data_IF_069823941128
#
_entry.id   IF_069823941128
#
_cell.length_a   1.000
_cell.length_b   1.000
_cell.length_c   1.000
_cell.angle_alpha   90.00
_cell.angle_beta   90.00
_cell.angle_gamma   90.00
#
_symmetry.space_group_name_H-M   'P 1'
#
loop_
_entity.id
_entity.type
_entity.pdbx_description
1 polymer ?
#
# COMPACT_ATOMS: atom_id res chain seq x y z
N UNK A 1 -24.53 -16.85 28.27
CA UNK A 1 -24.38 -16.35 27.81
C UNK A 1 -25.66 -15.91 26.70
N UNK A 2 -26.27 -14.72 25.78
CA UNK A 2 -27.37 -14.40 25.59
C UNK A 2 -26.17 -14.92 24.12
N UNK A 3 -27.60 -15.09 22.85
CA UNK A 3 -27.20 -15.27 21.70
C UNK A 3 -27.35 -14.11 20.70
N UNK A 4 -26.28 -13.90 20.09
CA UNK A 4 -26.75 -12.90 19.42
C UNK A 4 -28.08 -11.78 19.11
N UNK A 5 -29.05 -12.97 18.81
CA UNK A 5 -30.60 -12.75 18.27
C UNK A 5 -30.96 -11.85 19.78
N UNK A 6 -30.64 -12.22 20.96
CA UNK A 6 -31.59 -11.75 22.50
C UNK A 6 -30.53 -11.01 22.40
N UNK A 7 -29.53 -9.98 22.00
CA UNK A 7 -28.93 -8.81 22.56
C UNK A 7 -29.77 -7.41 21.82
N UNK A 8 -29.84 -6.11 22.18
CA UNK A 8 -30.25 -5.18 21.89
C UNK A 8 -29.87 -4.90 19.87
N UNK A 9 -30.73 -4.86 19.44
CA UNK A 9 -30.11 -4.41 18.11
C UNK A 9 -28.67 -3.73 17.88
N UNK A 10 -28.68 -2.43 18.91
CA UNK A 10 -27.23 -1.80 18.78
C UNK A 10 -25.86 -2.61 19.05
N UNK A 11 -26.14 -3.95 19.87
CA UNK A 11 -25.28 -4.15 19.99
C UNK A 11 -24.73 -5.84 19.41
N UNK A 12 -25.65 -5.97 18.34
CA UNK A 12 -25.42 -7.11 16.80
C UNK A 12 -24.69 -6.65 16.13
N UNK A 13 -23.29 -7.53 15.69
CA UNK A 13 -22.22 -7.12 15.33
C UNK A 13 -22.58 -6.51 13.75
N UNK A 14 -23.44 -6.75 12.57
CA UNK A 14 -24.00 -5.80 11.62
C UNK A 14 -24.41 -4.54 12.10
N UNK A 15 -25.35 -4.38 12.81
CA UNK A 15 -25.93 -3.69 12.95
C UNK A 15 -24.94 -2.07 13.68
N UNK A 16 -23.79 -3.31 14.89
CA UNK A 16 -22.53 -2.14 14.96
C UNK A 16 -21.76 -1.98 13.91
N UNK A 17 -21.58 -2.81 13.15
CA UNK A 17 -20.51 -2.43 11.38
C UNK A 17 -21.32 -1.06 11.06
N UNK A 18 -22.59 -0.79 11.10
CA UNK A 18 -23.82 -0.35 10.14
C UNK A 18 -23.62 1.04 11.05
N UNK A 19 -23.25 1.45 12.27
CA UNK A 19 -23.51 2.57 12.77
C UNK A 19 -22.25 3.13 13.28
N UNK A 20 -21.45 2.34 13.39
CA UNK A 20 -19.80 2.82 14.22
C UNK A 20 -18.49 2.32 13.07
N UNK A 21 -18.81 2.01 11.91
CA UNK A 21 -17.95 1.41 11.48
C UNK A 21 -17.07 -0.22 11.55
N UNK A 22 -16.25 -0.49 10.73
CA UNK A 22 -15.29 -2.06 11.24
C UNK A 22 -14.21 -1.54 11.89
N UNK A 23 -13.77 -0.46 12.07
CA UNK A 23 -12.85 0.31 13.03
C UNK A 23 -12.70 -0.30 14.82
N UNK A 24 -14.48 0.28 14.67
CA UNK A 24 -14.88 -0.03 16.19
C UNK A 24 -15.48 -1.60 16.90
N UNK A 25 -15.03 -2.64 15.51
CA UNK A 25 -15.24 -3.97 16.35
C UNK A 25 -14.61 -4.44 16.93
N UNK A 26 -14.52 -5.80 17.26
CA UNK A 26 -13.43 -6.80 17.60
C UNK A 26 -13.23 -7.59 16.68
N UNK A 27 -12.10 -8.17 16.43
CA UNK A 27 -11.88 -9.51 15.78
C UNK A 27 -12.93 -10.16 15.46
N UNK A 28 -13.72 -10.70 16.52
CA UNK A 28 -14.52 -11.67 16.91
C UNK A 28 -15.95 -11.28 16.28
N UNK A 29 -16.21 -10.08 16.52
CA UNK A 29 -17.21 -9.41 15.83
C UNK A 29 -16.71 -9.88 14.36
N UNK A 30 -15.80 -9.21 13.64
CA UNK A 30 -15.72 -9.19 12.52
C UNK A 30 -16.10 -10.61 11.89
N UNK A 31 -15.06 -11.65 12.37
CA UNK A 31 -15.34 -12.91 12.41
C UNK A 31 -16.92 -13.68 12.42
N UNK A 32 -17.76 -13.15 13.05
CA UNK A 32 -19.03 -13.44 13.57
C UNK A 32 -19.69 -12.85 12.19
N UNK A 33 -19.51 -12.21 11.45
CA UNK A 33 -20.23 -11.06 10.61
C UNK A 33 -20.03 -12.18 8.78
N UNK A 34 -18.83 -12.65 8.85
CA UNK A 34 -18.54 -13.47 7.74
C UNK A 34 -19.18 -14.77 8.12
N UNK A 35 -18.95 -15.48 9.59
CA UNK A 35 -19.58 -16.69 9.42
C UNK A 35 -20.98 -16.87 9.32
N UNK A 36 -21.94 -15.70 9.26
CA UNK A 36 -23.78 -15.32 9.44
C UNK A 36 -24.39 -15.87 10.60
N UNK A 37 -23.68 -17.50 10.92
CA UNK A 37 -24.45 -18.06 11.82
C UNK A 37 -23.61 -18.98 12.02
N UNK A 38 -24.27 -19.59 13.50
CA UNK A 38 -23.55 -20.33 14.65
C UNK A 38 -23.52 -22.11 14.03
N UNK A 39 -23.72 -23.01 15.01
CA UNK A 39 -24.09 -24.37 14.86
C UNK A 39 -25.35 -24.43 15.92
N UNK A 40 -25.84 -25.68 15.58
CA UNK A 40 -27.16 -25.78 16.54
C UNK A 40 -26.71 -25.84 17.95
N UNK A 41 -25.44 -26.30 18.46
CA UNK A 41 -25.32 -26.00 19.56
C UNK A 41 -24.30 -25.26 20.22
N UNK A 42 -23.42 -23.99 19.10
CA UNK A 42 -22.73 -22.57 19.17
C UNK A 42 -22.89 -21.72 18.55
N UNK A 43 -23.14 -20.71 19.35
CA UNK A 43 -24.19 -19.52 18.72
C UNK A 43 -22.25 -18.72 18.05
N UNK A 44 -22.73 -17.97 17.21
CA UNK A 44 -21.61 -17.87 16.08
C UNK A 44 -20.79 -16.75 17.02
N UNK A 45 -20.91 -15.97 17.78
CA UNK A 45 -19.72 -15.27 18.45
C UNK A 45 -18.78 -16.26 19.53
N UNK A 46 -19.19 -17.46 20.36
CA UNK A 46 -18.38 -18.65 20.57
C UNK A 46 -17.75 -19.35 19.52
N UNK A 47 -18.70 -19.40 18.13
CA UNK A 47 -18.10 -20.06 17.36
C UNK A 47 -16.23 -18.94 16.58
N UNK A 48 -16.88 -17.67 16.66
CA UNK A 48 -15.69 -16.86 15.71
C UNK A 48 -14.78 -16.72 17.41
N UNK A 49 -15.10 -16.51 18.40
CA UNK A 49 -14.05 -16.69 19.48
C UNK A 49 -13.05 -17.96 19.55
N UNK A 50 -13.78 -19.14 19.34
CA UNK A 50 -13.10 -20.05 19.20
C UNK A 50 -11.97 -20.17 18.44
N UNK A 51 -12.69 -20.24 17.09
CA UNK A 51 -11.91 -20.27 15.59
C UNK A 51 -10.18 -19.64 15.83
N UNK A 52 -10.66 -17.57 16.19
CA UNK A 52 -9.57 -17.02 16.89
C UNK A 52 -8.50 -17.85 18.15
N UNK A 53 -9.18 -18.34 19.30
CA UNK A 53 -8.23 -18.50 20.22
C UNK A 53 -7.80 -19.87 19.53
N UNK A 54 -8.13 -21.07 18.90
CA UNK A 54 -7.64 -21.97 17.88
C UNK A 54 -6.47 -21.63 17.06
N UNK A 55 -6.77 -20.41 16.29
CA UNK A 55 -5.98 -19.44 15.25
C UNK A 55 -4.72 -18.78 15.86
N UNK A 56 -4.32 -18.83 17.25
CA UNK A 56 -3.43 -17.34 17.51
C UNK A 56 -2.30 -17.25 16.97
N UNK A 57 -2.10 -15.81 17.06
CA UNK A 57 -0.69 -15.18 16.56
C UNK A 57 -1.27 -15.11 15.23
N UNK A 58 -2.13 -14.41 14.43
CA UNK A 58 -2.20 -14.19 13.04
C UNK A 58 -2.54 -15.41 12.23
N UNK A 59 -2.28 -16.44 13.02
CA UNK A 59 -1.94 -17.82 11.94
C UNK A 59 -3.15 -18.05 11.63
N UNK A 60 -4.44 -17.88 11.59
CA UNK A 60 -5.87 -17.78 10.98
C UNK A 60 -5.47 -17.20 9.32
N UNK A 61 -5.04 -16.52 8.98
CA UNK A 61 -4.23 -15.44 7.61
C UNK A 61 -3.62 -16.60 6.86
N UNK A 62 -2.91 -17.23 7.65
CA UNK A 62 -2.32 -18.54 6.45
C UNK A 62 -3.19 -19.98 6.66
N UNK A 63 -4.14 -20.10 7.51
CA UNK A 63 -5.03 -20.90 7.66
C UNK A 63 -5.41 -22.05 6.46
N UNK A 64 -4.92 -23.22 6.30
CA UNK A 64 -6.10 -23.66 4.93
C UNK A 64 -7.36 -24.35 5.18
N UNK A 65 -7.65 -24.67 4.05
CA UNK A 65 -9.64 -24.90 3.97
C UNK A 65 -9.88 -25.99 5.09
N UNK A 66 -8.49 -26.92 4.84
CA UNK A 66 -8.81 -28.22 5.77
C UNK A 66 -8.63 -27.86 6.85
N UNK A 67 -7.58 -27.30 7.85
CA UNK A 67 -7.32 -26.74 9.44
C UNK A 67 -8.37 -26.27 9.77
N UNK A 68 -8.79 -25.04 8.68
CA UNK A 68 -10.53 -24.62 9.54
C UNK A 68 -11.62 -26.05 9.37
N UNK A 69 -11.62 -27.09 8.36
CA UNK A 69 -12.72 -27.94 8.60
C UNK A 69 -12.17 -28.72 10.02
N UNK A 70 -11.51 -28.67 10.62
CA UNK A 70 -11.28 -29.47 11.93
C UNK A 70 -11.73 -28.64 12.78
N UNK A 71 -12.22 -27.74 12.46
CA UNK A 71 -13.20 -26.67 13.65
C UNK A 71 -14.71 -27.26 13.71
N UNK A 72 -14.98 -27.65 14.92
CA UNK A 72 -15.95 -28.23 15.17
C UNK A 72 -17.19 -27.55 14.64
N UNK A 73 -17.80 -27.01 13.48
CA UNK A 73 -18.96 -26.37 13.37
C UNK A 73 -18.79 -25.34 12.25
N UNK A 74 -17.39 -25.61 11.95
CA UNK A 74 -17.26 -24.98 10.64
C UNK A 74 -16.50 -26.19 8.98
N UNK A 75 -17.95 -25.69 8.23
CA UNK A 75 -18.11 -26.95 7.26
C UNK A 75 -17.12 -26.17 6.19
N UNK A 76 -17.10 -26.37 5.19
CA UNK A 76 -16.44 -26.38 3.57
C UNK A 76 -16.96 -24.79 3.16
N UNK A 77 -17.87 -24.42 3.27
CA UNK A 77 -18.29 -22.90 2.83
C UNK A 77 -17.62 -22.23 3.22
N UNK A 78 -18.00 -22.21 5.19
CA UNK A 78 -17.26 -21.15 5.66
C UNK A 78 -15.69 -21.03 5.83
N UNK A 79 -15.19 -22.83 5.97
CA UNK A 79 -13.75 -22.42 5.75
C UNK A 79 -13.50 -21.79 4.58
N UNK A 80 -14.08 -22.23 3.49
CA UNK A 80 -13.49 -21.20 2.02
C UNK A 80 -14.25 -19.47 1.93
N UNK A 81 -15.09 -19.32 2.67
CA UNK A 81 -15.23 -17.50 3.06
C UNK A 81 -13.97 -17.00 3.62
N UNK A 82 -13.43 -17.85 4.44
CA UNK A 82 -12.89 -16.96 5.42
C UNK A 82 -11.43 -16.98 4.79
N UNK A 83 -10.57 -18.27 3.98
CA UNK A 83 -9.81 -18.32 3.36
C UNK A 83 -9.92 -17.25 2.03
N UNK A 84 -10.74 -17.58 1.75
CA UNK A 84 -11.41 -16.14 0.81
C UNK A 84 -11.19 -14.75 0.80
N UNK A 85 -11.75 -14.87 1.77
CA UNK A 85 -11.70 -13.41 2.40
C UNK A 85 -10.09 -12.44 2.82
N UNK A 86 -9.50 -13.61 3.46
CA UNK A 86 -7.77 -13.31 3.63
C UNK A 86 -7.33 -13.13 2.62
N UNK A 87 -7.05 -14.06 1.96
CA UNK A 87 -7.04 -13.90 0.78
C UNK A 87 -6.84 -12.44 -0.69
N UNK A 88 -7.67 -12.53 -0.27
CA UNK A 88 -8.60 -11.25 -1.16
C UNK A 88 -7.77 -9.66 -0.18
N UNK A 89 -8.20 -9.40 1.39
CA UNK A 89 -7.41 -8.63 1.82
C UNK A 89 -5.74 -8.55 1.35
N UNK A 90 -5.03 -9.72 1.18
CA UNK A 90 -3.68 -10.56 1.31
C UNK A 90 -3.50 -9.58 0.08
N UNK A 91 -4.30 -9.79 -1.37
CA UNK A 91 -4.10 -9.21 -2.73
C UNK A 91 -4.25 -7.71 -2.73
N UNK A 92 -5.06 -7.57 -2.16
CA UNK A 92 -5.71 -5.55 -2.01
C UNK A 92 -4.17 -5.11 -1.29
N UNK A 93 -3.68 -5.90 0.21
CA UNK A 93 -2.63 -5.24 0.94
C UNK A 93 -1.19 -5.37 0.30
N UNK A 94 -0.49 -6.36 -0.99
CA UNK A 94 0.06 -6.39 -0.97
C UNK A 94 0.45 -5.34 -2.47
N UNK A 95 -1.09 -4.50 -2.82
CA UNK A 95 -0.76 -3.58 -3.86
C UNK A 95 0.01 -2.60 -2.91
N UNK A 96 0.37 -2.59 -1.56
CA UNK A 96 0.77 -1.52 -0.83
C UNK A 96 2.06 -2.26 -0.57
N UNK A 97 3.28 -3.13 -0.82
CA UNK A 97 4.44 -3.43 -0.38
C UNK A 97 4.91 -1.50 -0.45
N UNK A 98 5.06 -1.10 0.75
CA UNK A 98 5.83 -0.04 0.96
C UNK A 98 7.30 -0.09 0.55
N UNK A 99 7.69 0.05 -0.69
CA UNK A 99 9.14 0.32 -0.90
C UNK A 99 9.74 0.82 -0.22
N UNK A 100 10.92 0.47 0.18
CA UNK A 100 11.86 1.40 1.11
C UNK A 100 12.98 1.76 0.16
N UNK A 101 13.05 2.56 -0.05
CA UNK A 101 14.08 3.64 -1.85
C UNK A 101 15.59 3.63 -0.46
N UNK A 102 16.54 2.98 -0.70
CA UNK A 102 17.44 3.34 0.42
C UNK A 102 18.78 3.84 -1.07
N UNK A 103 18.61 3.16 -2.41
CA UNK A 103 19.52 3.23 -2.85
C UNK A 103 19.14 3.32 -4.26
N UNK A 104 19.04 3.88 -5.67
CA UNK A 104 18.82 4.17 -6.65
C UNK A 104 18.40 2.95 -7.50
N UNK A 105 19.19 1.87 -6.91
CA UNK A 105 18.70 0.42 -7.85
C UNK A 105 17.22 0.17 -7.51
N UNK A 106 16.98 0.56 -5.85
CA UNK A 106 15.52 0.03 -5.72
C UNK A 106 14.82 0.87 -6.60
N UNK A 107 15.02 2.28 -7.00
CA UNK A 107 14.06 3.31 -7.97
C UNK A 107 14.11 2.85 -9.06
N UNK A 108 15.19 2.21 -9.91
CA UNK A 108 15.01 1.39 -10.44
C UNK A 108 13.80 0.20 -10.77
N UNK A 109 14.39 -0.70 -9.98
CA UNK A 109 13.58 -1.95 -9.37
C UNK A 109 11.60 -1.25 -9.75
N UNK A 110 11.43 -0.39 -9.11
CA UNK A 110 10.50 -0.17 -8.82
C UNK A 110 9.76 0.63 -10.22
N UNK A 111 10.58 1.16 -10.73
CA UNK A 111 10.52 1.67 -12.45
C UNK A 111 9.96 0.88 -13.70
N UNK A 112 9.57 -0.33 -13.41
CA UNK A 112 9.90 -1.68 -14.00
C UNK A 112 8.60 -1.46 -15.58
N UNK A 113 7.94 -0.58 -14.99
CA UNK A 113 6.50 -0.24 -15.75
C UNK A 113 6.83 0.77 -16.80
N UNK A 114 7.98 2.08 -16.56
CA UNK A 114 7.76 3.28 -16.95
C UNK A 114 9.63 2.83 -17.86
N UNK A 115 10.39 2.36 -17.32
CA UNK A 115 11.81 2.52 -17.68
C UNK A 115 12.38 2.34 -18.89
N UNK A 116 11.49 1.25 -19.69
CA UNK A 116 11.60 0.82 -21.51
C UNK A 116 10.45 1.64 -22.13
N UNK A 117 9.68 2.85 -21.62
CA UNK A 117 9.04 3.43 -22.39
C UNK A 117 9.85 4.33 -23.93
N UNK A 118 8.95 4.41 -24.63
CA UNK A 118 9.60 5.35 -25.82
C UNK A 118 9.02 6.75 -25.61
N UNK A 119 8.60 6.94 -24.48
CA UNK A 119 8.25 8.32 -23.91
C UNK A 119 9.04 8.60 -22.53
N UNK A 120 9.67 10.07 -22.49
CA UNK A 120 9.91 10.14 -21.25
C UNK A 120 9.25 10.75 -20.30
N UNK A 121 9.16 10.16 -18.86
CA UNK A 121 8.50 10.66 -17.97
C UNK A 121 8.77 10.43 -16.69
N UNK A 122 8.97 11.70 -16.31
CA UNK A 122 9.46 12.23 -14.82
C UNK A 122 8.47 11.97 -13.58
N UNK A 123 8.95 11.33 -13.03
CA UNK A 123 8.22 10.46 -11.19
C UNK A 123 8.73 11.11 -10.19
N UNK A 124 8.04 11.07 -9.54
CA UNK A 124 8.38 11.68 -7.93
C UNK A 124 7.75 10.47 -7.17
N UNK A 125 8.51 10.14 -6.22
CA UNK A 125 8.37 9.40 -4.75
C UNK A 125 8.17 10.70 -3.64
N UNK A 126 7.37 9.95 -2.96
CA UNK A 126 7.09 10.84 -1.81
C UNK A 126 7.17 9.95 -0.66
N UNK A 127 8.30 10.29 0.38
CA UNK A 127 8.98 9.32 1.23
C UNK A 127 8.50 9.85 2.61
N UNK A 128 8.93 9.00 3.54
CA UNK A 128 8.32 9.41 4.79
C UNK A 128 9.88 9.58 5.10
N UNK A 129 9.86 9.81 6.99
CA UNK A 129 11.07 9.77 7.79
C UNK A 129 12.25 8.34 7.92
N UNK A 130 11.47 7.45 7.06
CA UNK A 130 12.18 6.08 7.22
C UNK A 130 12.51 5.78 5.75
N UNK A 131 12.05 6.35 4.88
CA UNK A 131 12.80 6.52 3.12
C UNK A 131 11.43 5.35 2.87
N UNK A 132 10.41 5.21 3.42
CA UNK A 132 9.27 4.52 2.75
C UNK A 132 8.57 5.04 1.96
N UNK A 133 8.10 4.92 0.74
CA UNK A 133 7.40 5.42 0.15
C UNK A 133 6.15 5.59 0.35
N UNK A 134 5.62 6.74 0.49
CA UNK A 134 4.16 7.00 0.68
C UNK A 134 3.05 6.65 -0.80
N UNK A 135 3.55 7.57 -1.41
CA UNK A 135 3.25 7.74 -2.75
C UNK A 135 4.26 7.82 -3.92
N UNK A 136 3.77 7.36 -5.41
CA UNK A 136 4.80 8.07 -6.52
C UNK A 136 3.57 8.08 -7.11
N UNK A 137 4.31 9.54 -8.12
CA UNK A 137 3.26 10.40 -9.11
C UNK A 137 4.17 10.25 -10.42
N UNK A 138 3.52 10.37 -11.39
CA UNK A 138 3.76 10.69 -12.94
C UNK A 138 3.84 12.33 -12.87
N UNK A 139 4.80 13.32 -12.93
CA UNK A 139 4.40 14.83 -13.42
C UNK A 139 4.54 15.19 -14.53
N UNK A 140 5.43 14.69 -15.22
CA UNK A 140 5.32 14.48 -16.41
C UNK A 140 5.67 13.53 -17.58
N UNK A 141 5.24 13.86 -18.88
CA UNK A 141 5.38 12.74 -19.95
C UNK A 141 5.27 13.27 -21.17
N UNK A 142 6.63 13.15 -22.10
CA UNK A 142 7.03 13.96 -23.11
C UNK A 142 8.60 13.75 -23.38
N UNK A 143 8.88 15.00 -23.30
CA UNK A 143 10.05 15.30 -23.19
C UNK A 143 10.42 16.02 -21.87
N UNK A 144 11.70 15.72 -20.99
CA UNK A 144 12.07 16.53 -19.47
C UNK A 144 12.60 17.25 -20.06
N UNK A 145 11.37 19.11 -20.03
CA UNK A 145 12.37 20.14 -20.17
C UNK A 145 12.41 20.79 -18.70
N UNK A 146 12.80 21.54 -18.41
CA UNK A 146 13.11 22.78 -17.62
C UNK A 146 11.77 23.40 -17.48
N UNK A 147 11.40 23.91 -18.37
CA UNK A 147 9.93 24.51 -18.74
C UNK A 147 8.71 23.18 -18.42
N UNK A 148 8.64 21.82 -17.89
CA UNK A 148 7.95 21.43 -18.49
C UNK A 148 7.52 20.60 -16.53
N UNK A 149 8.35 20.84 -15.34
CA UNK A 149 8.43 20.16 -14.66
C UNK A 149 8.99 21.48 -13.53
N UNK A 150 7.76 21.92 -13.46
CA UNK A 150 7.65 23.16 -12.08
C UNK A 150 8.10 22.61 -10.85
N UNK A 151 8.51 22.98 -9.78
CA UNK A 151 8.75 22.77 -8.54
C UNK A 151 7.50 22.77 -7.96
N UNK A 152 6.40 23.49 -8.31
CA UNK A 152 4.81 24.10 -7.48
C UNK A 152 4.24 21.98 -7.79
N UNK A 153 4.54 21.54 -8.81
CA UNK A 153 3.93 20.74 -8.89
C UNK A 153 4.53 19.33 -8.38
N UNK A 154 5.39 19.05 -8.05
CA UNK A 154 6.48 18.26 -7.26
C UNK A 154 6.08 18.14 -5.80
N UNK A 155 6.17 19.41 -5.46
CA UNK A 155 5.88 20.11 -4.16
C UNK A 155 4.26 19.94 -3.34
N UNK A 156 3.86 20.13 -4.22
CA UNK A 156 2.09 20.30 -4.08
C UNK A 156 1.86 18.87 -3.45
N UNK A 157 2.40 17.56 -4.65
CA UNK A 157 1.92 16.26 -4.01
C UNK A 157 2.80 15.69 -2.82
N UNK A 158 4.44 16.58 -2.41
CA UNK A 158 4.88 16.40 -1.09
C UNK A 158 4.26 17.01 0.64
N UNK A 159 3.83 17.81 -0.25
CA UNK A 159 3.04 18.26 1.42
C UNK A 159 1.77 18.03 1.33
N UNK A 160 1.23 17.57 0.09
CA UNK A 160 -0.22 17.09 0.61
C UNK A 160 -0.17 15.85 0.77
N UNK A 161 0.90 14.51 0.59
CA UNK A 161 1.27 13.16 1.44
C UNK A 161 1.94 13.61 2.69
N UNK A 162 2.33 14.87 3.74
CA UNK A 162 3.37 14.67 4.49
C UNK A 162 4.85 14.26 4.37
N UNK A 163 5.16 14.40 3.00
CA UNK A 163 6.40 13.43 2.78
C UNK A 163 7.54 14.30 3.32
N UNK A 164 8.53 13.42 4.05
CA UNK A 164 9.52 14.47 4.79
C UNK A 164 10.94 13.76 3.56
N UNK A 165 10.77 13.97 2.89
CA UNK A 165 11.90 13.64 1.79
C UNK A 165 11.08 13.17 0.25
N UNK A 166 11.86 13.50 -1.17
CA UNK A 166 11.29 12.74 -2.34
C UNK A 166 12.72 12.20 -2.96
N UNK A 167 12.55 11.34 -3.50
CA UNK A 167 13.67 10.86 -5.00
C UNK A 167 12.69 11.65 -6.18
N UNK A 168 13.33 11.86 -7.11
CA UNK A 168 13.14 12.05 -8.48
C UNK A 168 13.58 11.12 -9.21
N UNK A 169 13.04 10.40 -10.56
CA UNK A 169 13.43 10.15 -11.40
C UNK A 169 12.67 10.50 -12.84
N UNK A 170 13.83 9.89 -13.51
CA UNK A 170 13.14 9.72 -15.20
C UNK A 170 13.67 8.77 -16.17
N UNK A 171 13.11 8.78 -17.33
CA UNK A 171 13.16 7.34 -18.25
C UNK A 171 14.01 7.99 -19.20
N UNK A 172 15.01 7.95 -19.49
CA UNK A 172 15.62 7.75 -20.98
C UNK A 172 14.88 6.82 -21.91
N UNK A 173 14.86 7.40 -22.88
CA UNK A 173 13.94 6.18 -24.22
C UNK A 173 15.21 6.19 -25.25
N UNK A 174 16.31 7.27 -25.49
CA UNK A 174 17.65 6.84 -26.02
C UNK A 174 18.41 5.14 -25.19
N UNK A 175 17.96 4.85 -24.13
CA UNK A 175 18.93 4.10 -23.67
C UNK A 175 20.23 4.58 -23.03
N UNK A 176 21.00 5.95 -23.05
CA UNK A 176 21.74 6.35 -22.29
C UNK A 176 21.71 7.34 -20.82
N UNK A 177 21.88 6.65 -19.96
CA UNK A 177 22.16 7.64 -18.38
C UNK A 177 22.40 8.84 -17.94
N UNK A 178 23.51 9.77 -19.20
CA UNK A 178 24.02 10.87 -18.72
C UNK A 178 22.69 11.73 -18.75
N UNK A 179 23.39 12.61 -17.62
CA UNK A 179 22.02 14.04 -17.44
C UNK A 179 22.18 15.14 -18.48
N UNK A 180 21.08 15.53 -19.05
CA UNK A 180 21.27 16.53 -20.20
C UNK A 180 21.59 17.63 -19.20
N UNK A 181 21.73 18.94 -19.66
CA UNK A 181 21.44 20.26 -19.17
C UNK A 181 20.37 20.90 -18.83
N UNK A 182 19.14 20.46 -19.35
CA UNK A 182 17.87 20.21 -18.34
C UNK A 182 17.71 19.51 -17.55
N UNK A 183 18.34 18.53 -17.58
CA UNK A 183 18.08 17.64 -16.29
C UNK A 183 18.76 17.83 -15.20
N UNK A 184 19.88 18.55 -14.91
CA UNK A 184 20.82 19.74 -14.61
C UNK A 184 19.98 20.81 -13.84
N UNK A 185 19.37 21.11 -14.93
CA UNK A 185 18.83 22.78 -14.37
C UNK A 185 17.13 22.21 -13.27
N UNK A 186 16.81 21.58 -14.01
CA UNK A 186 15.09 20.91 -12.89
C UNK A 186 15.78 20.62 -11.88
N UNK A 187 16.93 19.97 -11.95
CA UNK A 187 17.46 19.43 -10.22
C UNK A 187 17.85 20.33 -9.41
N UNK A 188 18.78 21.57 -9.84
CA UNK A 188 18.63 22.67 -9.48
C UNK A 188 17.90 23.62 -8.62
N UNK A 189 16.73 23.30 -9.71
CA UNK A 189 15.37 24.49 -9.16
C UNK A 189 14.82 23.87 -7.68
N UNK A 190 14.82 22.68 -8.32
CA UNK A 190 14.06 21.17 -7.10
C UNK A 190 14.42 21.26 -6.07
N UNK A 191 15.68 21.17 -5.47
CA UNK A 191 17.01 21.12 -4.52
C UNK A 191 17.01 22.56 -4.22
N UNK A 192 17.00 23.75 -4.62
CA UNK A 192 16.48 25.08 -4.06
C UNK A 192 15.44 25.25 -3.27
N UNK A 193 14.07 24.82 -4.24
CA UNK A 193 12.47 24.72 -3.73
C UNK A 193 12.46 23.64 -2.29
N UNK A 194 13.07 22.66 -2.52
CA UNK A 194 13.19 21.68 -1.32
C UNK A 194 13.77 22.35 -0.24
N UNK A 195 15.13 22.66 0.02
CA UNK A 195 15.69 23.50 1.15
C UNK A 195 14.57 24.46 1.76
N UNK A 196 13.79 25.50 1.13
CA UNK A 196 12.81 26.76 1.33
C UNK A 196 11.27 26.29 1.86
N UNK A 197 11.73 24.42 1.47
CA UNK A 197 10.03 23.60 2.21
C UNK A 197 10.57 22.97 3.35
N UNK A 198 11.64 22.66 3.23
CA UNK A 198 12.17 21.76 4.57
C UNK A 198 11.62 20.04 3.98
N UNK A 199 11.96 19.89 2.95
CA UNK A 199 11.41 18.43 1.84
C UNK A 199 13.09 18.73 1.20
N UNK A 200 13.36 17.77 1.77
CA UNK A 200 14.98 17.13 0.90
C UNK A 200 14.90 16.36 -0.10
N UNK A 201 15.34 16.48 -1.59
CA UNK A 201 15.45 15.59 -2.10
C UNK A 201 16.89 15.13 -1.69
N UNK A 202 16.46 13.65 -1.98
CA UNK A 202 17.16 12.47 -1.36
C UNK A 202 18.41 12.35 -2.91
N UNK A 203 17.39 12.40 -3.95
CA UNK A 203 18.28 11.40 -5.36
C UNK A 203 17.70 11.95 -6.43
N UNK A 204 18.31 11.95 -7.75
CA UNK A 204 17.87 12.26 -8.51
C UNK A 204 18.21 10.96 -9.94
N UNK A 205 17.31 9.89 -10.00
CA UNK A 205 18.20 8.88 -11.02
C UNK A 205 16.86 9.13 -12.42
N UNK A 206 18.40 8.73 -13.11
CA UNK A 206 18.06 8.32 -14.65
C UNK A 206 17.85 6.91 -14.67
N UNK A 207 16.98 6.15 -15.61
CA UNK A 207 16.84 4.94 -15.64
C UNK A 207 16.41 4.55 -16.84
N UNK A 208 17.07 3.70 -17.24
CA UNK A 208 16.97 2.32 -18.83
C UNK A 208 16.54 1.61 -18.43
N UNK A 209 15.93 0.77 -19.53
CA UNK A 209 16.09 -0.83 -19.48
C UNK A 209 16.83 -1.60 -18.89
N UNK A 210 18.15 -0.95 -18.81
CA UNK A 210 19.38 -2.02 -18.70
C UNK A 210 20.06 -1.71 -17.78
N UNK A 211 20.16 -0.20 -17.28
CA UNK A 211 20.97 0.49 -16.75
C UNK A 211 20.29 1.52 -15.73
N UNK A 212 20.89 2.31 -14.60
CA UNK A 212 20.62 3.42 -13.84
C UNK A 212 21.52 4.05 -13.40
N UNK A 213 21.61 5.18 -13.44
CA UNK A 213 21.95 6.45 -12.87
C UNK A 213 22.13 7.60 -12.08
N UNK A 214 22.29 7.42 -10.59
CA UNK A 214 22.21 8.85 -10.11
C UNK A 214 22.98 9.85 -9.73
N UNK A 215 22.86 11.09 -9.98
CA UNK A 215 23.60 12.15 -9.81
C UNK A 215 23.39 13.39 -9.34
N UNK A 216 22.80 12.94 -8.07
CA UNK A 216 22.58 13.79 -6.81
C UNK A 216 23.80 13.39 -5.42
#
# INVERSE_FOLDING_TARGET
MLKVKDKPKIERPREKLEKYGAGKLKESELLAILLRSGTKDLDVMKLSQKILRDFKDDKILEASVEALQNIHGLGLAKACEIVACFELGRRKLKGKKTNILLKSKDVWDTMVDIRGSKKEHFVVFYLNSRNQEIKREIISVGTVSASLVHPREVFEGAIKNNASSIIVAHNHPSGDTAPSQDDTEVTKKLVLAGKILDIKIIDHVIVTDKEFKSFI
#
